data_IF_440455764827
#
_entry.id   IF_440455764827
#
_cell.length_a   1.000
_cell.length_b   1.000
_cell.length_c   1.000
_cell.angle_alpha   90.00
_cell.angle_beta   90.00
_cell.angle_gamma   90.00
#
_symmetry.space_group_name_H-M   'P 1'
#
loop_
_entity.id
_entity.type
_entity.pdbx_description
1 polymer ?
#
# COMPACT_ATOMS: atom_id res chain seq x y z
N UNK A 1 36.99 -38.42 -9.29
CA UNK A 1 36.10 -39.77 -9.29
C UNK A 1 35.13 -40.13 -8.73
N UNK A 2 33.66 -40.29 -9.13
CA UNK A 2 32.21 -40.34 -8.56
C UNK A 2 31.59 -39.37 -7.66
N UNK A 3 31.07 -38.97 -9.11
CA UNK A 3 29.59 -38.36 -9.10
C UNK A 3 28.77 -38.78 -8.20
N UNK A 4 27.85 -38.46 -7.25
CA UNK A 4 26.45 -39.00 -6.87
C UNK A 4 25.18 -38.25 -6.95
N UNK A 5 24.75 -38.39 -7.77
CA UNK A 5 23.77 -37.72 -7.85
C UNK A 5 22.04 -37.30 -6.68
N UNK A 6 21.96 -36.28 -6.06
CA UNK A 6 20.78 -36.41 -5.74
C UNK A 6 19.48 -35.60 -5.68
N UNK A 7 18.78 -36.52 -6.53
CA UNK A 7 17.40 -36.05 -7.54
C UNK A 7 16.86 -35.93 -5.90
N UNK A 8 15.92 -34.52 -5.78
CA UNK A 8 14.34 -34.24 -4.91
C UNK A 8 13.66 -35.62 -5.29
N UNK A 9 13.15 -36.10 -4.42
CA UNK A 9 11.88 -36.85 -4.07
C UNK A 9 10.73 -36.27 -3.80
N UNK A 10 9.76 -36.34 -4.71
CA UNK A 10 8.37 -35.34 -4.26
C UNK A 10 7.47 -36.23 -3.29
N UNK A 11 7.40 -35.71 -2.28
CA UNK A 11 6.54 -35.91 -1.16
C UNK A 11 4.91 -35.59 -2.32
N UNK A 12 4.30 -37.16 -2.49
CA UNK A 12 3.06 -37.35 -2.34
C UNK A 12 2.41 -37.35 -1.26
N UNK A 13 1.03 -36.58 -1.26
CA UNK A 13 0.13 -36.22 -0.19
C UNK A 13 -0.60 -37.22 -0.91
N UNK A 14 -1.19 -38.51 -0.70
CA UNK A 14 -2.41 -38.98 -1.13
C UNK A 14 -3.62 -39.19 0.05
N UNK A 15 -4.59 -38.60 -0.15
CA UNK A 15 -5.77 -38.45 0.52
C UNK A 15 -6.69 -39.13 -0.36
N UNK A 16 -6.40 -40.66 0.09
CA UNK A 16 -7.99 -41.35 -0.32
C UNK A 16 -9.22 -41.21 0.07
N UNK A 17 -10.22 -41.30 -0.89
CA UNK A 17 -11.61 -41.01 -0.91
C UNK A 17 -11.59 -41.75 -2.50
N UNK A 18 -12.59 -42.33 -3.01
CA UNK A 18 -12.60 -43.72 -3.83
C UNK A 18 -13.33 -43.28 -5.21
N UNK A 19 -12.29 -43.86 -6.17
CA UNK A 19 -13.11 -44.32 -7.00
C UNK A 19 -13.02 -42.96 -8.37
N UNK A 20 -11.95 -43.16 -9.43
CA UNK A 20 -11.96 -42.83 -10.65
C UNK A 20 -10.57 -42.34 -11.14
N UNK A 21 -9.90 -43.17 -11.69
CA UNK A 21 -8.32 -42.96 -12.42
C UNK A 21 -8.35 -42.68 -13.50
N UNK A 22 -8.20 -40.72 -13.72
CA UNK A 22 -7.03 -40.60 -15.04
C UNK A 22 -6.29 -39.77 -15.11
N UNK A 23 -5.40 -41.02 -15.31
CA UNK A 23 -4.08 -40.04 -15.31
C UNK A 23 -3.54 -39.82 -16.93
N UNK A 24 -3.74 -38.64 -16.03
CA UNK A 24 -2.96 -37.16 -17.50
C UNK A 24 -1.63 -37.18 -17.38
N UNK A 25 -0.61 -37.97 -18.35
CA UNK A 25 0.71 -38.17 -18.73
C UNK A 25 1.13 -36.90 -19.22
N UNK A 26 1.30 -35.50 -18.74
CA UNK A 26 2.24 -34.70 -19.60
C UNK A 26 3.41 -35.26 -20.11
N UNK A 27 3.91 -35.46 -21.68
CA UNK A 27 4.89 -35.08 -21.96
C UNK A 27 5.25 -34.11 -22.34
N UNK A 28 5.93 -33.40 -21.64
CA UNK A 28 7.10 -32.02 -21.95
C UNK A 28 7.71 -32.09 -23.09
N UNK A 29 7.50 -31.28 -24.45
CA UNK A 29 8.44 -31.45 -25.63
C UNK A 29 9.31 -30.08 -25.01
N UNK A 30 10.70 -30.48 -25.21
CA UNK A 30 11.54 -29.29 -24.67
C UNK A 30 11.49 -28.41 -25.17
N UNK A 31 11.83 -27.08 -25.42
CA UNK A 31 12.42 -26.35 -25.59
C UNK A 31 12.92 -25.17 -24.58
N UNK A 32 14.17 -24.75 -24.05
CA UNK A 32 14.79 -24.14 -23.35
C UNK A 32 14.30 -22.54 -23.60
N UNK A 33 13.43 -22.39 -23.02
CA UNK A 33 13.33 -21.03 -22.31
C UNK A 33 14.44 -20.94 -20.81
N UNK A 34 15.06 -19.90 -21.17
CA UNK A 34 15.82 -19.19 -20.51
C UNK A 34 15.60 -19.02 -19.15
N UNK A 35 16.06 -19.45 -18.17
CA UNK A 35 15.32 -19.69 -17.14
C UNK A 35 15.18 -18.53 -16.42
N UNK A 36 14.05 -17.94 -15.95
CA UNK A 36 13.36 -16.97 -14.96
C UNK A 36 14.49 -17.25 -13.56
N UNK A 37 15.56 -16.82 -13.10
CA UNK A 37 15.75 -16.90 -11.71
C UNK A 37 15.06 -16.42 -10.90
N UNK A 38 14.17 -17.57 -10.06
CA UNK A 38 13.50 -17.02 -9.01
C UNK A 38 14.32 -15.99 -8.04
N UNK A 39 13.79 -14.47 -8.61
CA UNK A 39 14.27 -13.85 -7.61
C UNK A 39 13.96 -14.46 -6.02
N UNK A 40 14.84 -14.72 -4.91
CA UNK A 40 14.44 -14.79 -3.57
C UNK A 40 14.37 -14.34 -2.95
N UNK A 41 12.85 -13.80 -2.30
CA UNK A 41 12.64 -12.55 -1.72
C UNK A 41 13.47 -12.49 -0.58
N UNK A 42 14.50 -11.62 -0.59
CA UNK A 42 15.81 -11.15 0.71
C UNK A 42 15.04 -11.02 1.91
N UNK A 43 14.96 -12.06 2.77
CA UNK A 43 14.70 -11.75 3.99
C UNK A 43 15.53 -10.49 4.86
N UNK A 44 15.18 -9.34 5.50
CA UNK A 44 15.42 -8.00 5.80
C UNK A 44 15.80 -8.41 7.51
N UNK A 45 16.54 -10.01 7.16
CA UNK A 45 16.87 -9.82 8.85
C UNK A 45 15.86 -9.42 9.95
N UNK A 46 14.58 -9.26 9.68
CA UNK A 46 13.86 -9.14 10.82
C UNK A 46 13.76 -10.53 12.01
N UNK A 47 13.68 -9.88 13.74
CA UNK A 47 13.47 -10.95 14.01
C UNK A 47 12.32 -12.27 13.61
N UNK A 48 12.84 -13.23 13.96
CA UNK A 48 11.66 -14.43 13.43
C UNK A 48 10.04 -14.11 14.09
N UNK A 49 9.99 -13.73 15.13
CA UNK A 49 8.51 -13.68 15.80
C UNK A 49 7.92 -12.31 15.68
N UNK A 50 7.62 -12.00 16.01
CA UNK A 50 6.26 -10.51 16.48
C UNK A 50 6.61 -10.28 17.65
N UNK A 51 6.57 -11.59 18.41
CA UNK A 51 7.73 -11.16 20.29
C UNK A 51 9.06 -10.55 20.46
N UNK A 52 9.77 -10.79 19.56
CA UNK A 52 11.49 -10.90 19.69
C UNK A 52 11.54 -10.03 18.94
N UNK A 53 10.39 -9.61 17.75
CA UNK A 53 10.70 -7.67 17.87
C UNK A 53 9.60 -6.36 18.57
N UNK A 54 8.65 -6.91 18.96
CA UNK A 54 8.30 -6.26 20.42
C UNK A 54 9.71 -5.95 20.94
N UNK A 55 10.35 -6.92 21.44
CA UNK A 55 11.45 -7.00 22.76
C UNK A 55 12.45 -5.85 22.06
N UNK A 56 12.87 -5.89 20.51
CA UNK A 56 13.85 -4.92 20.32
C UNK A 56 13.44 -3.51 19.94
N UNK A 57 11.96 -3.48 20.23
CA UNK A 57 11.46 -2.48 19.85
C UNK A 57 11.33 -1.44 20.89
N UNK A 58 10.56 -2.48 22.05
CA UNK A 58 10.49 -1.91 23.44
C UNK A 58 11.29 -0.80 24.15
N UNK A 59 12.71 -1.15 24.41
CA UNK A 59 13.56 -0.04 24.61
C UNK A 59 13.65 1.25 24.18
N UNK A 60 13.15 1.48 23.23
CA UNK A 60 13.02 2.78 22.17
C UNK A 60 11.63 3.27 22.08
N UNK A 61 10.51 2.69 22.11
CA UNK A 61 9.08 2.42 21.84
C UNK A 61 8.18 2.41 22.84
N UNK A 62 9.02 1.48 24.08
CA UNK A 62 7.59 1.02 24.72
C UNK A 62 7.02 0.19 24.22
N UNK A 63 6.20 -0.80 25.13
CA UNK A 63 5.23 -2.02 24.42
C UNK A 63 4.78 -1.39 23.35
N UNK A 64 4.54 -2.18 22.36
CA UNK A 64 2.68 -2.16 21.79
C UNK A 64 1.63 -2.21 22.51
N UNK A 65 0.57 -1.15 21.92
CA UNK A 65 -0.53 -1.15 22.84
C UNK A 65 -1.08 -2.60 22.25
N UNK A 66 -2.23 -2.81 24.09
CA UNK A 66 -3.33 -3.83 23.70
C UNK A 66 -4.16 -3.22 23.16
N UNK A 67 -4.55 -3.59 21.50
CA UNK A 67 -5.47 -3.28 20.66
C UNK A 67 -6.84 -3.80 21.13
N UNK A 68 -7.42 -2.82 21.53
CA UNK A 68 -9.36 -3.49 21.45
C UNK A 68 -9.94 -2.48 20.17
N UNK A 69 -10.28 -2.71 19.39
CA UNK A 69 -11.05 -2.85 17.94
C UNK A 69 -11.96 -2.21 18.28
N UNK A 70 -12.91 -2.81 19.85
CA UNK A 70 -14.65 -2.13 20.15
C UNK A 70 -14.31 -0.87 20.69
N UNK A 71 -12.94 -0.27 21.33
CA UNK A 71 -12.54 1.12 21.70
C UNK A 71 -12.17 2.34 20.70
N UNK A 72 -11.93 1.34 19.73
CA UNK A 72 -11.29 2.12 18.56
C UNK A 72 -11.97 2.84 17.78
N UNK A 73 -11.48 4.05 17.26
CA UNK A 73 -12.64 5.29 16.04
C UNK A 73 -12.96 4.80 15.13
N UNK A 74 -14.37 4.50 14.30
CA UNK A 74 -14.61 4.38 13.63
C UNK A 74 -14.05 5.28 12.38
N UNK A 75 -14.01 4.99 11.40
CA UNK A 75 -13.50 5.78 9.74
C UNK A 75 -14.80 6.10 8.89
N UNK A 76 -15.39 6.92 9.19
CA UNK A 76 -16.70 6.65 8.81
C UNK A 76 -16.29 7.26 6.94
N UNK A 77 -17.42 5.93 6.33
CA UNK A 77 -17.98 6.59 5.09
C UNK A 77 -19.21 7.53 4.83
N UNK A 78 -18.86 8.50 3.96
CA UNK A 78 -19.90 9.21 3.17
C UNK A 78 -20.31 9.06 2.19
N UNK A 79 -21.61 9.76 2.09
CA UNK A 79 -22.38 9.57 0.78
C UNK A 79 -23.16 11.35 0.70
N UNK A 80 -23.59 11.79 0.01
CA UNK A 80 -23.90 13.16 -0.12
C UNK A 80 -23.92 13.97 1.57
N UNK A 81 -22.36 13.67 2.04
CA UNK A 81 -22.51 14.41 3.54
C UNK A 81 -22.94 13.49 4.75
N UNK A 82 -24.15 12.33 4.47
CA UNK A 82 -24.21 11.42 5.43
C UNK A 82 -23.86 10.26 5.23
N UNK A 83 -23.24 9.54 6.56
CA UNK A 83 -22.50 8.74 7.11
C UNK A 83 -23.44 7.64 6.73
N UNK A 84 -22.45 6.32 5.51
CA UNK A 84 -23.02 5.26 5.40
C UNK A 84 -22.28 4.33 5.73
N UNK A 85 -22.98 2.73 6.18
CA UNK A 85 -22.42 1.51 6.37
C UNK A 85 -22.77 0.03 5.54
N UNK A 86 -21.78 -0.12 4.97
CA UNK A 86 -21.90 -0.72 3.51
C UNK A 86 -20.37 -1.03 2.39
N UNK A 87 -20.69 -1.09 1.46
CA UNK A 87 -19.88 -1.73 0.27
C UNK A 87 -20.08 -0.80 -0.85
N UNK A 88 -20.24 0.33 -1.52
CA UNK A 88 -20.46 1.29 -2.27
C UNK A 88 -19.06 1.32 -3.58
N UNK A 89 -20.02 1.53 -4.31
CA UNK A 89 -18.84 1.81 -5.90
C UNK A 89 -18.41 3.63 -5.49
N UNK A 90 -18.73 4.32 -4.93
CA UNK A 90 -18.23 5.33 -4.98
C UNK A 90 -19.19 6.34 -3.50
N UNK A 91 -18.24 7.39 -2.97
CA UNK A 91 -18.72 7.94 -2.04
C UNK A 91 -17.25 9.15 -1.83
N UNK A 92 -18.22 10.11 -0.64
CA UNK A 92 -16.92 11.37 -0.81
C UNK A 92 -15.71 11.60 -0.23
N UNK A 93 -15.58 10.17 0.70
CA UNK A 93 -14.30 10.10 1.31
C UNK A 93 -13.68 8.61 0.68
N UNK A 94 -13.62 8.18 -0.23
CA UNK A 94 -12.98 6.78 -0.91
C UNK A 94 -11.38 6.67 -0.10
N UNK A 95 -11.41 5.30 0.58
CA UNK A 95 -9.82 5.13 1.11
C UNK A 95 -8.76 5.27 0.27
N UNK A 96 -8.82 5.24 -0.96
CA UNK A 96 -7.76 5.44 -1.83
C UNK A 96 -6.10 4.08 -1.73
N UNK A 97 -6.36 3.38 -0.61
CA UNK A 97 -5.73 2.66 0.16
C UNK A 97 -5.52 1.09 -0.58
N UNK A 98 -5.33 1.35 -1.78
CA UNK A 98 -5.36 -0.05 -2.97
C UNK A 98 -6.93 0.11 -3.61
N UNK A 99 -7.01 1.07 -4.73
CA UNK A 99 -8.21 1.24 -5.07
C UNK A 99 -9.30 1.80 -4.62
N UNK A 100 -9.86 2.17 -5.70
CA UNK A 100 -11.54 3.54 -5.43
C UNK A 100 -11.95 2.54 -4.69
N UNK A 101 -12.21 2.08 -3.14
CA UNK A 101 -12.63 1.37 -2.02
C UNK A 101 -13.89 2.73 -1.00
N UNK A 102 -14.91 2.15 -1.04
CA UNK A 102 -16.10 2.86 -0.49
C UNK A 102 -16.18 1.95 0.64
N UNK A 103 -15.51 1.44 1.80
CA UNK A 103 -16.19 -0.10 2.41
C UNK A 103 -16.40 0.60 3.65
N UNK A 104 -17.19 0.67 4.69
CA UNK A 104 -17.46 1.18 5.85
C UNK A 104 -16.79 0.03 7.03
N UNK A 105 -16.48 0.54 8.11
CA UNK A 105 -16.11 -0.63 9.44
C UNK A 105 -14.90 -0.53 9.30
N UNK A 106 -13.77 0.24 9.35
CA UNK A 106 -12.44 -0.14 9.26
C UNK A 106 -12.60 0.78 10.75
N UNK A 107 -11.54 0.66 11.55
CA UNK A 107 -11.42 1.33 12.57
C UNK A 107 -9.95 2.42 12.80
N UNK A 108 -9.31 3.03 13.59
CA UNK A 108 -8.56 3.46 14.13
C UNK A 108 -8.36 3.92 15.56
N UNK A 109 -7.21 3.81 16.35
CA UNK A 109 -6.39 4.41 17.59
C UNK A 109 -5.37 4.47 17.74
N UNK A 110 -5.52 5.53 18.53
CA UNK A 110 -4.28 6.53 19.17
C UNK A 110 -3.65 6.09 20.33
N UNK A 111 -2.63 5.60 20.59
CA UNK A 111 -2.22 5.38 21.76
C UNK A 111 -1.03 6.20 22.49
N UNK A 112 -0.87 6.59 23.41
CA UNK A 112 0.53 7.48 24.20
C UNK A 112 1.41 5.95 24.42
N UNK A 113 2.79 6.26 23.93
CA UNK A 113 3.87 5.28 24.22
C UNK A 113 3.91 4.73 25.67
N UNK A 114 4.23 3.68 26.35
CA UNK A 114 4.35 3.32 27.58
C UNK A 114 5.60 2.01 27.96
N UNK A 115 6.21 2.12 28.44
CA UNK A 115 6.66 1.00 29.28
C UNK A 115 6.02 -0.23 29.63
N UNK A 116 6.53 -1.41 29.88
CA UNK A 116 5.77 -2.64 30.22
C UNK A 116 5.13 -2.88 31.46
N UNK A 117 5.93 -1.65 32.51
CA UNK A 117 5.14 -1.58 33.76
C UNK A 117 4.36 -0.32 33.61
N UNK A 118 3.75 0.35 32.64
CA UNK A 118 2.73 1.31 32.37
C UNK A 118 3.43 2.64 32.55
N UNK A 119 4.77 2.86 32.91
CA UNK A 119 5.37 4.02 32.54
C UNK A 119 5.13 5.15 31.49
N UNK A 120 4.41 5.86 31.42
CA UNK A 120 4.26 6.53 30.11
C UNK A 120 5.46 7.16 29.15
N UNK A 121 5.32 6.85 28.34
CA UNK A 121 6.54 7.80 27.09
C UNK A 121 6.20 8.83 25.86
N UNK A 122 5.66 10.45 26.67
CA UNK A 122 4.92 11.06 25.97
C UNK A 122 5.64 11.59 24.74
N UNK A 123 7.19 11.09 24.26
CA UNK A 123 7.45 11.59 22.73
C UNK A 123 7.11 10.53 21.79
N UNK A 124 6.85 9.53 22.51
CA UNK A 124 6.21 7.71 21.67
C UNK A 124 4.80 7.79 20.95
N UNK A 125 4.29 7.68 20.74
CA UNK A 125 2.67 7.91 19.54
C UNK A 125 2.67 6.35 19.15
N UNK A 126 1.48 5.70 19.77
CA UNK A 126 1.25 4.51 18.79
C UNK A 126 -0.16 4.43 17.90
N UNK A 127 -0.45 4.04 16.52
CA UNK A 127 -1.49 4.19 15.96
C UNK A 127 -1.52 2.92 15.70
N UNK A 128 -2.98 2.32 16.03
CA UNK A 128 -3.55 0.80 15.42
C UNK A 128 -4.45 1.03 14.30
N UNK A 129 -4.72 0.41 13.45
CA UNK A 129 -5.50 0.48 12.59
C UNK A 129 -5.92 -0.88 11.79
N UNK A 130 -7.40 -0.94 12.47
CA UNK A 130 -8.50 -1.99 11.96
C UNK A 130 -9.01 -1.56 10.46
N UNK A 131 -8.17 -2.07 9.50
CA UNK A 131 -8.89 -2.41 7.83
C UNK A 131 -9.92 -3.46 7.64
N UNK A 132 -10.77 -2.87 7.03
CA UNK A 132 -12.06 -4.08 7.10
C UNK A 132 -11.79 -4.00 5.57
N UNK A 133 -11.59 -5.18 5.01
CA UNK A 133 -11.66 -5.14 3.59
C UNK A 133 -12.46 -6.57 3.21
N UNK A 134 -13.33 -6.96 3.78
CA UNK A 134 -14.54 -8.08 3.95
C UNK A 134 -15.12 -7.50 2.59
N UNK A 135 -15.21 -8.13 1.29
CA UNK A 135 -16.14 -7.99 0.57
C UNK A 135 -16.93 -9.61 0.54
N UNK A 136 -18.37 -9.26 0.53
CA UNK A 136 -18.90 -10.81 0.57
C UNK A 136 -19.10 -11.89 1.08
N UNK A 137 -18.98 -12.45 1.83
CA UNK A 137 -19.52 -13.69 2.61
C UNK A 137 -18.08 -14.63 2.76
N UNK A 138 -16.86 -13.96 2.40
CA UNK A 138 -16.11 -15.28 2.97
C UNK A 138 -14.69 -14.74 3.92
N UNK A 139 -15.40 -14.97 5.03
CA UNK A 139 -14.47 -14.72 6.20
C UNK A 139 -14.13 -13.07 6.73
N UNK A 140 -14.32 -12.56 7.38
CA UNK A 140 -13.29 -11.75 7.31
C UNK A 140 -11.76 -11.58 7.12
N UNK A 141 -12.21 -10.95 5.79
CA UNK A 141 -10.97 -10.53 5.18
C UNK A 141 -10.55 -8.66 5.99
N UNK A 142 -9.08 -8.63 6.40
CA UNK A 142 -8.59 -7.48 6.99
C UNK A 142 -7.38 -7.63 7.80
N UNK A 143 -7.19 -6.69 8.31
CA UNK A 143 -5.82 -6.53 9.18
C UNK A 143 -5.29 -5.62 9.94
N UNK A 144 -5.26 -5.84 11.09
CA UNK A 144 -5.10 -4.64 12.14
C UNK A 144 -3.09 -4.70 12.16
N UNK A 145 -3.21 -3.23 11.91
CA UNK A 145 -1.49 -2.39 11.60
C UNK A 145 -1.76 -1.95 13.24
N UNK A 146 0.22 -1.75 13.40
CA UNK A 146 0.27 -1.10 14.57
C UNK A 146 1.58 -0.54 14.29
N UNK A 147 1.71 0.96 14.17
CA UNK A 147 2.89 1.52 13.84
C UNK A 147 3.45 2.36 15.09
N UNK A 148 4.02 2.50 15.56
CA UNK A 148 4.56 3.27 16.79
C UNK A 148 6.18 4.22 16.20
N UNK A 149 5.24 5.26 16.87
CA UNK A 149 6.70 6.34 16.39
C UNK A 149 7.06 7.58 17.39
N UNK A 150 8.69 7.51 17.95
CA UNK A 150 9.48 8.47 18.45
C UNK A 150 8.96 9.24 17.50
N UNK A 151 8.52 10.80 18.00
CA UNK A 151 8.54 12.20 17.29
C UNK A 151 9.59 12.82 17.81
N UNK A 152 10.82 12.57 18.57
CA UNK A 152 11.79 13.19 18.94
C UNK A 152 12.82 12.44 17.98
N UNK A 153 12.97 10.96 18.12
CA UNK A 153 14.06 10.51 17.20
C UNK A 153 14.15 9.95 15.61
N UNK A 154 12.72 9.65 15.54
CA UNK A 154 12.32 9.18 14.14
C UNK A 154 12.22 7.85 14.45
N UNK A 155 12.18 7.07 15.35
CA UNK A 155 12.19 5.55 15.61
C UNK A 155 11.02 4.89 15.17
N UNK A 156 10.75 3.98 14.49
CA UNK A 156 9.53 3.22 13.77
C UNK A 156 9.36 1.99 14.08
N UNK A 157 8.23 1.51 14.66
CA UNK A 157 8.30 0.11 14.33
C UNK A 157 6.93 -0.35 13.32
N UNK A 158 6.40 -1.34 12.79
CA UNK A 158 5.29 -1.58 12.09
C UNK A 158 5.07 -2.90 12.65
N UNK A 159 3.86 -3.09 13.30
CA UNK A 159 3.27 -4.95 13.04
C UNK A 159 2.01 -4.81 12.25
N UNK A 160 2.08 -5.81 11.56
CA UNK A 160 0.30 -6.33 10.58
C UNK A 160 0.30 -8.01 11.10
N UNK A 161 -0.77 -7.93 11.72
CA UNK A 161 -1.58 -9.24 11.27
C UNK A 161 -1.62 -10.03 10.03
N UNK A 162 -1.78 -11.23 10.10
CA UNK A 162 -2.27 -11.57 8.87
C UNK A 162 -3.67 -10.98 8.31
N UNK A 163 -4.02 -11.83 6.92
CA UNK A 163 -5.03 -10.83 6.45
C UNK A 163 -6.54 -11.94 6.82
N UNK A 164 -6.08 -12.75 7.43
CA UNK A 164 -7.37 -13.33 8.13
C UNK A 164 -6.96 -12.92 9.63
N UNK A 165 -7.89 -11.89 10.68
CA UNK A 165 -7.70 -11.61 12.03
C UNK A 165 -9.03 -12.78 12.83
N UNK A 166 -9.39 -13.23 12.02
CA UNK A 166 -10.16 -14.50 13.47
C UNK A 166 -9.62 -15.33 14.04
N UNK A 167 -9.63 -15.70 14.87
CA UNK A 167 -10.75 -15.59 16.04
C UNK A 167 -10.76 -13.90 16.95
N UNK A 168 -9.40 -13.34 16.23
CA UNK A 168 -9.66 -11.68 17.28
C UNK A 168 -10.58 -10.85 17.06
N UNK A 169 -10.84 -10.95 15.75
CA UNK A 169 -11.40 -9.68 15.05
C UNK A 169 -12.74 -9.96 14.34
N UNK A 170 -13.95 -9.14 14.83
CA UNK A 170 -15.19 -9.74 14.12
C UNK A 170 -16.18 -8.15 13.62
N UNK A 171 -16.53 -8.31 12.51
CA UNK A 171 -17.59 -7.33 12.04
C UNK A 171 -18.93 -7.08 12.69
N UNK A 172 -19.14 -6.42 13.00
CA UNK A 172 -20.26 -5.77 13.49
C UNK A 172 -21.70 -6.12 12.76
N UNK A 173 -22.71 -6.50 13.06
CA UNK A 173 -24.00 -7.19 11.74
C UNK A 173 -24.27 -6.22 11.58
N UNK A 174 -24.59 -5.12 12.14
CA UNK A 174 -25.50 -4.09 11.72
C UNK A 174 -24.81 -2.85 10.83
N UNK A 175 -23.70 -2.56 11.08
CA UNK A 175 -22.59 -1.01 10.77
C UNK A 175 -21.27 -1.36 9.98
N UNK A 176 -21.04 -3.21 10.18
CA UNK A 176 -19.58 -3.67 9.87
C UNK A 176 -18.58 -3.32 10.41
N UNK A 177 -18.27 -2.52 11.39
CA UNK A 177 -17.49 -2.63 12.13
C UNK A 177 -16.52 -3.28 12.50
N UNK A 178 -15.67 -3.29 12.47
CA UNK A 178 -14.46 -3.98 12.79
C UNK A 178 -14.56 -3.65 14.48
N UNK A 179 -14.79 -4.98 15.22
CA UNK A 179 -14.91 -5.53 16.61
C UNK A 179 -13.74 -6.35 17.08
N UNK A 180 -13.15 -6.33 18.36
CA UNK A 180 -12.69 -7.75 19.12
C UNK A 180 -11.02 -7.47 19.68
N UNK A 181 -10.94 -7.89 20.13
CA UNK A 181 -9.47 -7.91 20.89
C UNK A 181 -8.09 -8.50 20.49
N UNK A 182 -7.29 -8.01 20.33
CA UNK A 182 -6.14 -8.35 19.32
C UNK A 182 -5.23 -9.28 20.74
N UNK A 183 -4.67 -10.16 20.66
CA UNK A 183 -3.62 -10.49 21.41
C UNK A 183 -2.59 -9.99 21.91
N UNK A 184 -2.12 -9.70 22.86
CA UNK A 184 -1.08 -8.70 23.34
C UNK A 184 0.20 -9.49 23.70
N UNK A 185 1.37 -8.73 24.21
CA UNK A 185 2.70 -9.36 24.76
C UNK A 185 2.24 -9.64 26.11
N UNK A 186 1.68 -9.97 26.62
CA UNK A 186 1.14 -10.52 27.80
C UNK A 186 1.06 -12.33 27.65
N UNK A 187 0.51 -12.82 26.08
CA UNK A 187 0.78 -13.94 25.91
C UNK A 187 1.60 -14.39 23.95
N UNK A 188 2.90 -14.25 24.48
CA UNK A 188 3.83 -14.42 23.02
C UNK A 188 3.89 -15.36 22.21
N UNK A 189 2.79 -16.60 22.67
CA UNK A 189 1.83 -17.50 21.96
C UNK A 189 0.99 -17.23 21.07
N UNK A 190 0.30 -16.74 21.60
CA UNK A 190 -1.10 -15.85 20.77
C UNK A 190 -0.67 -14.40 20.04
N UNK A 191 0.38 -13.86 20.03
CA UNK A 191 0.55 -12.49 19.46
C UNK A 191 1.78 -12.91 18.50
N UNK A 192 2.63 -13.76 18.77
CA UNK A 192 2.90 -14.62 17.29
C UNK A 192 2.08 -15.41 16.62
N UNK A 193 0.95 -15.36 16.81
CA UNK A 193 0.27 -16.10 15.90
C UNK A 193 -0.59 -14.98 14.63
N UNK A 194 -0.86 -13.82 15.65
CA UNK A 194 -1.95 -12.80 15.30
C UNK A 194 -0.76 -11.93 14.21
N UNK A 195 0.08 -11.57 14.98
CA UNK A 195 1.17 -10.49 14.43
C UNK A 195 2.19 -11.21 13.45
N UNK A 196 2.88 -10.19 12.53
CA UNK A 196 3.97 -10.95 12.01
C UNK A 196 4.99 -9.96 11.67
N UNK A 197 5.96 -9.86 11.98
CA UNK A 197 7.38 -8.79 11.42
C UNK A 197 7.40 -8.87 9.79
N UNK A 198 7.76 -7.34 9.92
CA UNK A 198 7.48 -7.50 8.04
C UNK A 198 8.06 -8.38 7.18
N UNK A 199 9.54 -8.52 7.63
CA UNK A 199 10.37 -9.85 6.77
C UNK A 199 10.85 -9.21 5.62
N UNK A 200 10.21 -9.83 4.30
CA UNK A 200 10.02 -9.54 3.12
C UNK A 200 9.70 -8.45 2.45
N UNK A 201 8.56 -7.64 3.60
CA UNK A 201 7.97 -6.83 2.83
C UNK A 201 8.63 -5.42 3.57
N UNK A 202 8.79 -4.44 2.89
CA UNK A 202 9.98 -2.87 3.16
C UNK A 202 7.79 -2.28 3.43
N UNK A 203 7.88 -1.90 4.26
CA UNK A 203 6.24 -0.92 5.17
C UNK A 203 6.62 0.24 4.56
N UNK A 204 7.72 0.83 3.92
CA UNK A 204 8.32 1.95 3.87
C UNK A 204 8.17 1.95 2.24
N UNK A 205 7.78 0.83 1.86
CA UNK A 205 6.90 1.25 0.31
C UNK A 205 5.48 2.19 0.34
N UNK A 206 5.28 2.21 1.06
CA UNK A 206 3.58 3.37 1.32
C UNK A 206 3.81 4.03 2.74
N UNK A 207 4.85 3.90 3.32
CA UNK A 207 5.78 4.73 4.75
C UNK A 207 6.88 5.79 4.37
N UNK A 208 7.49 5.82 3.28
CA UNK A 208 8.24 6.33 2.97
C UNK A 208 9.10 7.72 3.73
N UNK A 209 8.11 8.41 3.25
CA UNK A 209 8.52 9.90 4.03
C UNK A 209 7.84 9.74 5.81
N UNK A 210 6.89 9.28 5.90
CA UNK A 210 6.17 9.55 7.26
C UNK A 210 5.18 8.21 7.52
N UNK A 211 5.69 7.50 8.83
CA UNK A 211 4.91 6.50 9.87
C UNK A 211 3.16 6.92 9.31
N UNK A 212 2.66 7.68 8.98
CA UNK A 212 1.35 8.26 9.68
C UNK A 212 1.62 8.18 7.68
N UNK A 213 0.09 7.67 6.97
CA UNK A 213 -0.25 8.07 5.71
C UNK A 213 -1.92 9.02 5.97
N UNK A 214 -1.87 9.97 5.66
CA UNK A 214 -3.02 10.94 5.47
C UNK A 214 -3.63 10.88 4.46
N UNK A 215 -5.41 10.71 4.47
CA UNK A 215 -6.07 11.48 3.46
C UNK A 215 -7.93 11.61 3.69
N UNK A 216 -8.72 12.19 3.16
CA UNK A 216 -10.07 12.30 3.18
C UNK A 216 -10.55 10.79 4.41
N UNK A 217 -9.98 10.20 3.63
CA UNK A 217 -10.90 8.58 5.01
C UNK A 217 -10.24 8.26 6.22
N UNK A 218 -9.09 8.82 5.98
CA UNK A 218 -8.18 8.52 7.37
C UNK A 218 -8.48 9.56 8.32
N UNK A 219 -8.44 10.81 8.01
CA UNK A 219 -8.56 11.84 8.89
C UNK A 219 -10.28 12.38 9.14
N UNK A 220 -11.48 11.78 8.24
CA UNK A 220 -12.60 11.70 8.72
C UNK A 220 -12.63 11.03 10.35
N UNK A 221 -11.62 10.14 10.95
CA UNK A 221 -11.91 9.14 11.96
C UNK A 221 -11.14 10.76 12.29
N UNK A 222 -12.41 11.00 13.83
CA UNK A 222 -11.78 12.34 14.82
C UNK A 222 -12.14 11.99 16.37
N UNK A 223 -11.29 12.90 17.45
CA UNK A 223 -11.18 11.90 18.77
C UNK A 223 -12.38 13.08 19.13
N UNK A 224 -13.08 12.68 19.73
CA UNK A 224 -14.90 12.81 20.11
C UNK A 224 -14.43 14.37 20.94
N UNK A 225 -13.18 14.37 22.17
CA UNK A 225 -12.46 15.37 22.84
C UNK A 225 -12.02 16.45 22.59
N UNK A 226 -11.71 16.57 21.03
CA UNK A 226 -11.06 17.64 20.83
C UNK A 226 -11.61 17.90 19.21
N UNK A 227 -11.98 17.07 18.42
CA UNK A 227 -11.86 17.14 17.34
C UNK A 227 -11.23 17.31 16.13
N UNK A 228 -9.90 16.76 16.21
CA UNK A 228 -8.79 16.37 15.45
C UNK A 228 -8.65 14.96 15.40
N UNK A 229 -7.93 15.00 13.89
CA UNK A 229 -7.80 13.77 13.51
C UNK A 229 -7.25 12.75 14.47
N UNK A 230 -7.78 11.16 14.72
CA UNK A 230 -7.16 10.36 15.12
C UNK A 230 -5.73 10.27 15.27
N UNK A 231 -5.70 9.41 14.10
CA UNK A 231 -3.98 10.12 13.46
C UNK A 231 -3.28 10.72 13.59
N UNK A 232 -1.86 11.23 13.85
CA UNK A 232 -1.28 12.47 14.63
C UNK A 232 -0.66 12.74 12.96
N UNK A 233 -0.86 13.99 12.68
CA UNK A 233 0.38 14.77 11.77
C UNK A 233 1.90 14.75 12.31
N UNK A 234 2.34 13.93 11.72
CA UNK A 234 3.47 14.23 11.94
C UNK A 234 4.55 15.46 11.03
N UNK A 235 4.60 16.52 11.68
CA UNK A 235 5.15 17.47 10.77
C UNK A 235 6.64 17.28 10.31
N UNK A 236 6.88 16.22 8.67
CA UNK A 236 7.93 15.91 8.43
C UNK A 236 9.27 17.32 7.94
N UNK A 237 8.83 18.08 7.48
CA UNK A 237 9.38 19.79 7.78
C UNK A 237 8.65 20.96 8.46
N UNK A 238 8.89 22.12 8.45
CA UNK A 238 8.70 23.43 8.81
C UNK A 238 8.39 24.14 7.85
N UNK A 239 7.06 24.96 8.00
CA UNK A 239 6.84 25.77 6.74
C UNK A 239 8.03 26.66 6.20
N UNK A 240 9.18 26.90 7.49
CA UNK A 240 10.42 27.78 7.48
C UNK A 240 11.36 26.71 7.08
N UNK A 241 11.89 25.54 6.46
CA UNK A 241 12.25 24.53 6.14
C UNK A 241 13.57 24.37 6.95
N UNK A 242 13.55 24.53 8.52
CA UNK A 242 14.40 24.60 9.46
C UNK A 242 14.81 23.18 10.05
N UNK A 243 13.82 22.21 10.10
CA UNK A 243 14.22 20.78 10.57
C UNK A 243 13.60 19.87 9.78
N UNK A 244 14.54 18.58 9.20
CA UNK A 244 13.92 17.34 8.60
C UNK A 244 13.83 16.40 9.58
N UNK A 245 12.46 16.22 10.29
CA UNK A 245 11.70 14.91 11.15
C UNK A 245 13.20 13.64 10.79
N UNK A 246 13.54 13.53 11.91
CA UNK A 246 14.25 12.35 11.75
C UNK A 246 13.06 10.77 11.54
N UNK A 247 13.42 9.93 10.30
CA UNK A 247 12.67 9.04 10.42
C UNK A 247 13.30 7.83 10.03
N UNK A 248 13.14 6.54 10.75
CA UNK A 248 14.43 5.34 10.45
C UNK A 248 13.53 4.15 11.05
N UNK A 249 13.45 2.73 10.53
CA UNK A 249 12.93 1.61 10.99
C UNK A 249 13.97 0.67 11.99
N UNK A 250 12.96 0.60 12.98
CA UNK A 250 13.55 -0.21 14.00
C UNK A 250 13.92 -1.83 13.37
N UNK A 251 15.01 -2.16 12.97
CA UNK A 251 15.69 -3.41 12.15
C UNK A 251 15.25 -3.77 11.19
N UNK A 252 14.92 -2.44 10.75
CA UNK A 252 14.78 -2.39 8.77
C UNK A 252 16.30 -1.23 8.64
N UNK A 253 17.08 -1.49 8.88
CA UNK A 253 18.49 -0.84 8.38
C UNK A 253 18.64 -0.96 7.13
N UNK A 254 18.32 -2.60 6.79
CA UNK A 254 19.06 -2.73 5.17
C UNK A 254 17.49 -2.30 4.77
N UNK A 255 16.44 -1.41 4.59
CA UNK A 255 15.55 -0.61 3.80
C UNK A 255 15.78 -0.17 2.74
N UNK A 256 15.19 0.64 1.54
CA UNK A 256 15.27 1.64 0.94
C UNK A 256 14.48 2.70 1.69
N UNK A 257 15.23 3.63 2.31
CA UNK A 257 14.58 4.73 3.02
C UNK A 257 14.95 6.11 1.98
N UNK A 258 15.07 6.18 0.77
CA UNK A 258 15.34 7.05 -0.44
C UNK A 258 14.50 7.49 -0.38
N UNK A 259 14.44 8.96 -0.16
CA UNK A 259 13.42 9.62 -1.25
C UNK A 259 13.87 10.73 -2.14
N UNK A 260 13.43 11.24 -2.73
CA UNK A 260 13.51 12.50 -4.01
C UNK A 260 13.49 13.80 -3.16
N UNK A 261 15.11 14.69 -3.46
CA UNK A 261 15.13 15.71 -3.02
C UNK A 261 15.57 16.58 -4.42
N UNK A 262 15.21 17.66 -4.44
CA UNK A 262 15.32 18.99 -5.36
C UNK A 262 15.33 20.12 -4.75
N UNK A 263 16.47 20.61 -5.24
CA UNK A 263 16.30 22.38 -4.01
C UNK A 263 15.71 22.95 -4.83
N UNK A 264 14.84 23.57 -4.07
CA UNK A 264 14.47 24.79 -4.20
C UNK A 264 12.73 24.41 -4.79
N UNK A 265 12.55 23.03 -5.21
CA UNK A 265 11.67 22.42 -5.33
C UNK A 265 10.28 22.48 -4.12
N UNK A 266 9.04 23.27 -4.57
CA UNK A 266 8.09 23.58 -3.18
C UNK A 266 6.93 22.60 -3.24
N UNK A 267 6.95 21.74 -4.06
CA UNK A 267 6.23 20.37 -3.68
C UNK A 267 6.67 19.67 -2.63
N UNK A 268 7.88 18.86 -2.79
CA UNK A 268 8.75 18.12 -1.72
C UNK A 268 9.12 19.25 -0.43
N UNK A 269 8.88 20.87 -0.82
CA UNK A 269 9.23 22.08 0.32
C UNK A 269 8.75 21.55 2.12
N UNK A 270 7.25 21.06 1.32
CA UNK A 270 7.26 21.19 3.19
C UNK A 270 7.23 19.59 3.60
N UNK A 271 7.49 18.86 3.16
CA UNK A 271 7.26 16.78 3.47
C UNK A 271 8.08 16.33 2.38
N UNK A 272 8.59 15.67 2.49
CA UNK A 272 9.13 14.68 1.57
C UNK A 272 8.12 13.79 0.84
N UNK A 273 8.49 12.86 0.41
CA UNK A 273 7.33 11.86 -0.76
C UNK A 273 8.12 10.84 -0.66
N UNK A 274 7.15 9.73 -0.32
CA UNK A 274 7.37 8.16 -1.11
C UNK A 274 6.53 8.27 -2.37
N UNK A 275 7.70 7.86 -3.50
CA UNK A 275 6.97 7.55 -4.85
C UNK A 275 6.35 6.28 -5.06
N UNK A 276 6.58 5.59 -4.42
CA UNK A 276 5.52 4.28 -4.02
C UNK A 276 4.31 4.40 -3.81
N UNK A 277 4.01 5.32 -2.52
CA UNK A 277 2.64 5.82 -2.04
C UNK A 277 2.06 6.75 -3.09
N UNK A 278 3.19 7.74 -3.46
CA UNK A 278 2.30 8.70 -4.84
C UNK A 278 1.80 7.61 -5.74
N UNK A 279 2.16 6.72 -6.18
CA UNK A 279 2.21 6.11 -7.23
C UNK A 279 0.44 5.07 -6.94
N UNK A 280 0.54 4.55 -5.98
CA UNK A 280 -0.60 4.03 -5.19
C UNK A 280 -1.79 4.98 -5.07
N UNK A 281 -2.03 5.85 -4.78
CA UNK A 281 -3.03 6.98 -4.06
C UNK A 281 -3.15 7.85 -6.14
N UNK A 282 -2.44 7.60 -7.18
CA UNK A 282 -2.34 8.10 -8.29
C UNK A 282 -3.32 7.10 -8.88
N UNK A 283 -3.08 5.82 -9.19
CA UNK A 283 -3.38 4.68 -9.23
C UNK A 283 -5.14 4.46 -9.28
N UNK A 284 -5.37 4.80 -7.78
CA UNK A 284 -6.36 5.23 -7.32
C UNK A 284 -7.29 6.31 -7.56
N UNK A 285 -7.09 7.00 -8.49
CA UNK A 285 -7.23 8.02 -9.28
C UNK A 285 -7.56 9.22 -8.43
N UNK A 286 -6.64 9.56 -7.41
CA UNK A 286 -5.76 11.09 -6.62
C UNK A 286 -5.03 11.39 -7.36
N UNK A 287 -5.52 13.41 -8.19
CA UNK A 287 -4.50 13.43 -8.69
C UNK A 287 -3.61 14.71 -7.63
N UNK A 288 -2.45 14.38 -7.60
CA UNK A 288 -1.93 15.70 -6.69
C UNK A 288 -2.13 17.07 -6.86
N UNK A 289 -2.37 17.16 -8.45
CA UNK A 289 -2.06 18.65 -8.78
C UNK A 289 -3.45 19.04 -8.74
N UNK A 290 -4.63 18.76 -8.45
CA UNK A 290 -5.71 19.07 -7.83
C UNK A 290 -6.26 18.69 -6.63
N UNK A 291 -5.53 18.13 -6.30
CA UNK A 291 -5.17 18.48 -4.39
C UNK A 291 -4.31 19.08 -3.60
N UNK A 292 -3.14 18.73 -3.96
CA UNK A 292 -2.16 19.86 -3.08
C UNK A 292 -1.52 21.16 -3.86
N UNK A 293 -1.35 21.89 -2.89
CA UNK A 293 -1.50 21.91 -1.41
C UNK A 293 -2.35 22.05 -1.18
N UNK A 294 -3.05 21.43 0.49
CA UNK A 294 -4.58 21.49 0.53
C UNK A 294 -4.86 23.38 0.42
N UNK A 295 -5.74 23.42 0.45
CA UNK A 295 -6.40 24.86 0.33
C UNK A 295 -5.70 25.75 -1.06
N UNK A 296 -4.90 25.18 -1.82
CA UNK A 296 -4.50 25.93 -3.17
C UNK A 296 -4.33 24.71 -3.98
N UNK A 297 -5.11 23.88 -4.67
CA UNK A 297 -4.93 23.09 -5.34
C UNK A 297 -4.02 23.57 -6.45
N UNK A 298 -3.34 22.72 -7.30
CA UNK A 298 -2.54 23.24 -7.99
C UNK A 298 -1.14 24.38 -8.18
N UNK A 299 -1.14 24.99 -7.44
CA UNK A 299 -0.33 25.71 -7.61
C UNK A 299 1.39 25.32 -7.67
N UNK A 300 1.71 24.11 -7.42
CA UNK A 300 2.79 23.91 -7.15
C UNK A 300 2.79 22.97 -8.75
N UNK A 301 2.26 22.78 -9.50
CA UNK A 301 1.94 21.68 -10.94
C UNK A 301 3.42 21.66 -10.88
N UNK A 302 3.77 23.29 -11.87
CA UNK A 302 5.54 23.21 -12.15
C UNK A 302 6.73 22.03 -11.66
N UNK A 303 6.63 22.20 -10.20
CA UNK A 303 7.65 21.56 -9.35
C UNK A 303 7.19 20.13 -8.73
N UNK A 304 5.69 19.45 -8.89
CA UNK A 304 5.18 18.49 -9.41
C UNK A 304 5.71 17.64 -10.69
N UNK A 305 5.86 18.10 -11.88
CA UNK A 305 6.43 18.01 -13.14
C UNK A 305 7.78 17.72 -12.76
N UNK A 306 8.08 18.74 -12.45
CA UNK A 306 9.73 18.17 -12.05
C UNK A 306 10.14 16.92 -11.71
N UNK A 307 9.40 17.26 -9.88
CA UNK A 307 9.69 15.83 -9.33
C UNK A 307 9.25 14.69 -10.19
N UNK A 308 8.31 14.81 -11.02
CA UNK A 308 7.85 13.45 -11.79
C UNK A 308 8.97 13.22 -12.42
N UNK A 309 9.40 13.99 -13.11
CA UNK A 309 10.19 14.20 -14.89
C UNK A 309 12.19 13.75 -13.65
N UNK A 310 12.14 13.97 -12.45
CA UNK A 310 13.12 13.33 -12.19
C UNK A 310 12.68 11.82 -11.86
N UNK A 311 11.67 11.41 -10.97
CA UNK A 311 11.39 10.25 -10.91
C UNK A 311 11.67 9.07 -11.94
N UNK A 312 10.85 8.97 -13.16
CA UNK A 312 11.02 8.64 -14.43
C UNK A 312 12.08 9.00 -14.90
N UNK A 313 13.02 9.44 -14.74
CA UNK A 313 14.22 9.46 -15.50
C UNK A 313 15.30 8.69 -14.90
N UNK A 314 15.01 8.78 -13.04
CA UNK A 314 15.57 8.31 -12.09
C UNK A 314 16.91 9.39 -11.10
N UNK A 315 17.02 10.10 -10.40
CA UNK A 315 17.34 11.03 -9.62
C UNK A 315 18.96 11.22 -10.62
N UNK A 316 19.62 10.13 -10.89
CA UNK A 316 21.12 9.32 -11.37
C UNK A 316 21.29 10.25 -12.67
N UNK A 317 19.93 10.60 -13.32
CA UNK A 317 20.16 11.07 -14.82
C UNK A 317 19.59 12.44 -14.77
N UNK A 318 19.07 12.93 -13.85
CA UNK A 318 18.19 14.34 -13.99
C UNK A 318 19.09 15.52 -13.01
N UNK A 319 19.81 16.55 -13.57
CA UNK A 319 20.70 17.21 -13.17
C UNK A 319 19.43 18.30 -11.72
N UNK A 320 20.54 18.53 -10.46
CA UNK A 320 20.42 18.58 -9.16
C UNK A 320 18.85 17.86 -8.99
N UNK A 321 18.65 16.85 -9.11
CA UNK A 321 18.23 15.80 -8.10
C UNK A 321 19.04 14.72 -7.44
N UNK A 322 18.40 14.73 -6.79
CA UNK A 322 19.21 13.74 -5.69
C UNK A 322 18.51 12.72 -4.83
N UNK A 323 18.66 11.28 -4.62
CA UNK A 323 18.13 10.66 -3.68
C UNK A 323 18.97 11.07 -2.32
N UNK A 324 17.55 11.09 -1.45
CA UNK A 324 18.17 11.53 -0.07
C UNK A 324 18.08 10.19 1.29
N UNK A 325 18.82 9.79 2.46
CA UNK A 325 18.27 9.46 3.37
C UNK A 325 17.38 9.98 4.49
N UNK A 326 16.48 10.16 5.36
CA UNK A 326 16.28 11.18 6.26
C UNK A 326 17.29 10.89 7.27
N UNK A 327 17.60 11.79 8.37
CA UNK A 327 17.95 11.84 9.42
C UNK A 327 17.34 10.68 9.86
N UNK A 328 18.00 10.12 11.24
CA UNK A 328 18.06 9.25 11.99
C UNK A 328 18.67 8.63 12.99
N UNK A 329 17.85 8.22 14.29
CA UNK A 329 18.54 8.46 15.90
C UNK A 329 19.36 9.90 15.83
N UNK A 330 21.25 9.05 15.79
CA UNK A 330 21.92 10.10 16.06
C UNK A 330 22.80 10.40 13.96
N UNK A 331 22.31 9.61 13.04
CA UNK A 331 22.92 10.35 11.92
C UNK A 331 22.21 10.89 11.22
N UNK A 332 22.84 12.30 10.44
CA UNK A 332 21.99 13.48 9.68
C UNK A 332 21.68 12.97 8.64
N UNK A 333 21.06 13.68 7.76
CA UNK A 333 20.24 12.99 6.28
C UNK A 333 21.56 13.12 5.27
N UNK A 334 21.53 12.10 4.66
CA UNK A 334 22.41 12.27 3.68
C UNK A 334 22.35 11.85 2.27
N UNK A 335 22.62 12.74 0.97
CA UNK A 335 22.39 12.32 -0.60
C UNK A 335 23.20 10.72 -0.17
N UNK A 336 22.74 10.44 -1.38
CA UNK A 336 23.16 8.73 -1.67
C UNK A 336 22.90 8.86 -3.05
N UNK A 337 23.97 7.64 -4.15
CA UNK A 337 24.16 7.75 -5.13
C UNK A 337 23.87 6.28 -5.51
N UNK A 338 24.15 5.92 -7.08
CA UNK A 338 23.78 4.71 -7.20
C UNK A 338 24.64 3.20 -5.94
N UNK A 339 25.40 3.67 -5.87
CA UNK A 339 26.10 2.60 -4.40
C UNK A 339 25.31 2.32 -3.03
N UNK A 340 24.68 3.21 -2.96
CA UNK A 340 23.23 2.71 -2.41
C UNK A 340 22.89 0.59 -1.90
N UNK A 341 23.13 0.44 -0.40
CA UNK A 341 23.27 -1.04 -1.46
C UNK A 341 21.57 -1.94 -1.04
N UNK A 342 20.81 -1.36 -0.41
CA UNK A 342 19.05 -1.25 -0.05
C UNK A 342 18.32 -1.09 -1.12
N UNK A 343 18.76 -0.44 -2.03
CA UNK A 343 17.99 -0.64 -3.24
C UNK A 343 16.79 -1.04 -3.53
N UNK A 344 15.54 -0.98 -3.35
CA UNK A 344 14.28 -1.57 -4.08
C UNK A 344 13.40 -1.31 -5.13
N UNK A 345 12.69 -2.18 -5.64
CA UNK A 345 11.68 -1.59 -7.21
C UNK A 345 10.74 -0.53 -6.30
N UNK A 346 10.02 -0.57 -5.54
CA UNK A 346 9.01 0.42 -5.80
C UNK A 346 9.89 1.72 -5.48
N UNK A 347 11.02 2.28 -5.51
CA UNK A 347 11.41 3.63 -6.01
C UNK A 347 11.84 3.04 -7.60
N UNK A 348 11.60 2.46 -8.29
CA UNK A 348 11.90 2.73 -9.36
C UNK A 348 10.37 2.83 -10.73
N UNK A 349 10.41 3.57 -10.77
CA UNK A 349 9.34 3.85 -11.77
C UNK A 349 8.74 2.73 -12.66
N UNK A 350 8.03 2.59 -12.69
CA UNK A 350 7.06 1.20 -13.52
C UNK A 350 7.41 1.72 -14.77
N UNK A 351 8.10 1.11 -15.86
CA UNK A 351 8.08 1.54 -17.29
C UNK A 351 6.53 1.16 -17.78
N UNK A 352 5.61 1.81 -18.51
CA UNK A 352 4.26 1.06 -19.29
C UNK A 352 4.38 -0.13 -19.68
N UNK A 353 5.72 -0.36 -20.39
CA UNK A 353 5.99 -1.54 -20.63
C UNK A 353 5.62 -3.10 -19.76
N UNK A 354 6.00 -3.07 -18.35
CA UNK A 354 6.07 -3.93 -17.12
C UNK A 354 4.26 -3.96 -16.72
N UNK A 355 3.58 -2.60 -17.36
CA UNK A 355 2.03 -2.85 -16.93
C UNK A 355 1.49 -3.42 -17.46
N UNK A 356 1.84 -3.31 -18.85
CA UNK A 356 1.28 -4.51 -20.18
C UNK A 356 1.63 -5.89 -19.54
N UNK A 357 2.55 -6.21 -19.30
CA UNK A 357 3.02 -7.97 -18.65
C UNK A 357 2.24 -8.08 -17.78
N UNK A 358 1.98 -7.04 -16.57
CA UNK A 358 1.17 -7.44 -15.19
C UNK A 358 -0.44 -7.33 -16.20
N UNK A 359 -0.90 -6.54 -16.86
CA UNK A 359 -2.05 -6.93 -17.48
C UNK A 359 -2.34 -8.27 -18.32
N UNK A 360 -1.09 -8.28 -19.05
CA UNK A 360 -1.56 -9.91 -19.50
C UNK A 360 -1.62 -11.07 -18.52
N UNK A 361 -0.92 -10.52 -17.43
CA UNK A 361 -0.70 -11.81 -16.39
C UNK A 361 -2.56 -11.90 -15.50
N UNK A 362 -2.30 -10.52 -15.21
CA UNK A 362 -4.35 -10.65 -14.98
C UNK A 362 -5.05 -10.80 -15.59
N UNK A 363 -5.21 -10.59 -16.76
CA UNK A 363 -6.34 -11.17 -18.21
C UNK A 363 -5.93 -13.05 -18.11
N UNK A 364 -4.48 -13.38 -17.75
CA UNK A 364 -4.55 -14.66 -17.82
C UNK A 364 -5.07 -15.53 -16.70
N UNK A 365 -4.70 -14.76 -15.17
CA UNK A 365 -5.45 -15.03 -13.98
C UNK A 365 -6.94 -15.10 -14.42
N UNK A 366 -7.68 -14.04 -14.80
CA UNK A 366 -8.88 -14.31 -14.70
C UNK A 366 -9.51 -15.03 -15.78
N UNK A 367 -8.96 -15.44 -16.50
CA UNK A 367 -8.99 -16.74 -17.58
C UNK A 367 -9.28 -18.02 -16.73
N UNK A 368 -8.18 -17.91 -16.02
CA UNK A 368 -7.93 -19.30 -15.38
C UNK A 368 -8.87 -19.36 -14.28
N UNK A 369 -9.06 -18.41 -13.26
CA UNK A 369 -10.39 -18.53 -12.28
C UNK A 369 -11.74 -18.22 -13.00
N UNK A 370 -12.24 -17.94 -14.18
CA UNK A 370 -13.20 -18.41 -15.16
C UNK A 370 -13.07 -19.65 -15.39
N UNK A 371 -12.35 -20.40 -15.95
CA UNK A 371 -12.07 -21.82 -16.34
C UNK A 371 -11.95 -22.79 -15.05
N UNK A 372 -11.52 -21.85 -13.92
CA UNK A 372 -12.25 -23.10 -12.76
C UNK A 372 -13.53 -23.29 -12.24
N UNK A 373 -14.46 -21.69 -12.55
CA UNK A 373 -15.90 -21.67 -12.04
C UNK A 373 -16.66 -22.85 -12.61
N UNK A 374 -16.38 -22.51 -14.42
CA UNK A 374 -16.55 -23.55 -15.21
C UNK A 374 -16.37 -25.18 -14.64
N UNK A 375 -15.51 -25.84 -14.16
CA UNK A 375 -14.96 -26.70 -14.10
C UNK A 375 -16.13 -27.37 -12.84
N UNK A 376 -15.91 -26.26 -11.87
CA UNK A 376 -16.97 -26.61 -10.31
C UNK A 376 -18.09 -26.91 -10.59
N UNK A 377 -18.62 -25.88 -11.61
CA UNK A 377 -20.22 -26.32 -12.15
C UNK A 377 -20.47 -27.68 -13.19
N UNK A 378 -19.39 -27.67 -13.70
CA UNK A 378 -19.89 -29.35 -14.83
C UNK A 378 -19.70 -30.43 -13.49
N UNK A 379 -18.17 -30.49 -12.35
CA UNK A 379 -18.67 -31.50 -11.14
C UNK A 379 -19.92 -31.65 -10.67
N UNK A 380 -20.48 -30.15 -10.59
CA UNK A 380 -21.67 -30.40 -9.57
C UNK A 380 -22.75 -30.94 -10.69
N UNK A 381 -22.46 -30.82 -11.73
CA UNK A 381 -23.79 -31.02 -12.60
C UNK A 381 -23.49 -32.43 -13.00
N UNK A 382 -22.60 -32.97 -13.37
CA UNK A 382 -22.13 -34.92 -13.24
C UNK A 382 -22.24 -35.36 -11.52
N UNK A 383 -22.65 -34.76 -10.51
CA UNK A 383 -22.85 -35.09 -9.28
C UNK A 383 -21.33 -36.02 -8.84
N UNK A 384 -20.32 -35.13 -9.28
CA UNK A 384 -18.87 -35.81 -8.34
C UNK A 384 -18.10 -34.95 -7.33
N UNK A 385 -18.99 -33.83 -7.08
CA UNK A 385 -18.91 -33.05 -6.03
C UNK A 385 -20.29 -32.77 -5.21
N UNK A 386 -20.38 -32.47 -3.93
CA UNK A 386 -21.49 -32.17 -3.11
C UNK A 386 -22.21 -30.84 -3.49
N UNK A 387 -23.69 -30.51 -3.10
CA UNK A 387 -23.83 -28.97 -3.69
C UNK A 387 -23.45 -27.79 -2.65
N UNK A 388 -23.03 -28.42 -1.52
CA UNK A 388 -22.22 -27.45 -0.17
C UNK A 388 -20.68 -27.22 -0.76
N UNK A 389 -20.26 -28.58 -1.05
CA UNK A 389 -18.67 -28.28 -1.65
C UNK A 389 -18.54 -27.45 -2.49
N UNK A 390 -19.49 -27.78 -3.68
CA UNK A 390 -19.93 -26.51 -4.55
C UNK A 390 -19.85 -25.34 -4.38
N UNK A 391 -20.84 -24.71 -3.42
CA UNK A 391 -21.47 -23.28 -3.23
C UNK A 391 -20.00 -22.98 -2.40
N UNK A 392 -19.48 -23.56 -1.76
CA UNK A 392 -18.69 -22.50 -0.83
C UNK A 392 -16.63 -21.99 -2.12
N UNK A 393 -16.90 -23.31 -3.23
CA UNK A 393 -15.82 -23.43 -4.40
C UNK A 393 -16.24 -22.28 -5.28
N UNK A 394 -17.41 -21.88 -5.43
CA UNK A 394 -18.00 -21.39 -6.44
C UNK A 394 -17.59 -19.35 -5.64
N UNK A 395 -18.68 -19.65 -4.80
CA UNK A 395 -17.81 -18.22 -3.78
C UNK A 395 -16.77 -17.57 -3.94
N UNK A 396 -15.68 -18.94 -3.71
CA UNK A 396 -14.66 -18.02 -3.35
C UNK A 396 -13.87 -17.93 -4.89
N UNK A 397 -13.89 -18.50 -5.82
CA UNK A 397 -14.04 -18.27 -7.28
C UNK A 397 -15.04 -17.03 -7.69
N UNK A 398 -15.96 -16.65 -7.91
CA UNK A 398 -16.71 -15.52 -8.07
C UNK A 398 -16.27 -14.24 -7.36
N UNK A 399 -15.89 -14.57 -6.16
CA UNK A 399 -15.42 -13.40 -5.40
C UNK A 399 -13.87 -12.72 -6.09
N UNK A 400 -12.84 -13.74 -6.09
CA UNK A 400 -11.63 -13.31 -7.03
C UNK A 400 -11.89 -12.83 -8.64
N UNK A 401 -12.58 -13.83 -9.11
CA UNK A 401 -13.35 -12.99 -10.43
C UNK A 401 -13.72 -11.59 -10.37
N UNK A 402 -14.71 -11.26 -9.52
CA UNK A 402 -15.12 -9.83 -9.23
C UNK A 402 -13.64 -8.99 -8.94
N UNK A 403 -12.75 -9.23 -7.89
CA UNK A 403 -11.78 -8.46 -7.39
C UNK A 403 -10.59 -8.66 -8.92
N UNK A 404 -10.67 -9.42 -9.94
CA UNK A 404 -9.96 -9.20 -10.90
C UNK A 404 -10.13 -8.65 -12.17
N UNK A 405 -11.81 -9.12 -12.48
CA UNK A 405 -12.79 -7.76 -13.45
C UNK A 405 -12.45 -6.60 -12.60
N UNK A 406 -12.91 -6.54 -11.39
CA UNK A 406 -12.51 -4.72 -11.10
C UNK A 406 -11.34 -4.04 -11.69
N UNK A 407 -10.16 -4.89 -11.39
CA UNK A 407 -8.82 -4.59 -12.01
C UNK A 407 -8.75 -4.34 -13.18
N UNK A 408 -9.49 -5.03 -14.34
CA UNK A 408 -9.82 -4.67 -15.86
C UNK A 408 -10.18 -3.69 -15.74
N UNK A 409 -11.58 -3.53 -15.69
CA UNK A 409 -11.98 -2.43 -16.01
C UNK A 409 -12.11 -0.93 -15.44
N UNK A 410 -11.07 -0.68 -14.32
CA UNK A 410 -10.43 0.52 -14.07
C UNK A 410 -9.44 1.11 -14.82
N UNK A 411 -9.04 0.09 -15.51
CA UNK A 411 -7.69 -0.04 -16.41
C UNK A 411 -8.50 0.58 -17.86
N UNK A 412 -9.56 -0.36 -18.54
CA UNK A 412 -10.11 0.17 -19.80
C UNK A 412 -10.48 1.56 -19.59
N UNK A 413 -11.35 2.01 -18.58
CA UNK A 413 -11.41 3.38 -17.96
C UNK A 413 -10.16 4.40 -18.91
N UNK A 414 -9.22 3.98 -18.29
CA UNK A 414 -8.04 5.03 -18.59
C UNK A 414 -7.22 5.21 -19.73
N UNK A 415 -7.36 4.02 -21.06
CA UNK A 415 -7.30 4.05 -22.00
C UNK A 415 -7.92 5.53 -22.67
N UNK A 416 -9.64 5.80 -22.25
CA UNK A 416 -10.28 6.84 -22.98
C UNK A 416 -9.65 8.33 -22.65
N UNK A 417 -8.99 8.05 -21.38
CA UNK A 417 -8.20 9.56 -21.04
C UNK A 417 -6.77 9.95 -21.54
N UNK A 418 -6.12 8.37 -21.30
CA UNK A 418 -4.74 8.85 -22.41
C UNK A 418 -5.17 9.32 -23.42
N UNK A 419 -5.94 9.47 -24.69
CA UNK A 419 -6.02 9.80 -25.74
C UNK A 419 -6.20 11.29 -26.29
N UNK A 420 -7.49 11.73 -24.90
CA UNK A 420 -7.66 12.97 -25.50
C UNK A 420 -7.30 14.10 -24.95
N UNK A 421 -5.85 13.61 -23.98
CA UNK A 421 -4.34 14.43 -23.67
C UNK A 421 -4.13 14.67 -25.08
N UNK A 422 -3.51 13.58 -26.01
CA UNK A 422 -2.64 13.51 -27.04
C UNK A 422 -2.67 14.14 -28.01
N UNK A 423 -4.54 14.64 -28.61
CA UNK A 423 -5.51 15.30 -29.59
C UNK A 423 -5.34 16.33 -29.79
N UNK A 424 -5.02 17.32 -28.30
CA UNK A 424 -5.59 18.56 -27.85
C UNK A 424 -4.21 19.53 -28.48
N UNK A 425 -3.09 19.00 -28.10
CA UNK A 425 -1.96 19.86 -27.97
C UNK A 425 -1.01 20.02 -29.54
N UNK A 426 -1.30 18.84 -30.58
CA UNK A 426 -0.89 19.10 -32.04
C UNK A 426 -1.87 20.07 -32.74
N UNK A 427 -2.52 20.38 -32.57
CA UNK A 427 -3.57 21.00 -33.46
C UNK A 427 -3.73 22.57 -33.81
N UNK A 428 -2.67 23.09 -32.62
CA UNK A 428 -2.66 24.71 -32.52
C UNK A 428 -1.41 25.50 -33.09
N UNK A 429 -0.63 24.37 -33.35
CA UNK A 429 0.98 24.81 -33.92
C UNK A 429 1.46 25.41 -35.22
N UNK A 430 -0.09 25.10 -36.01
CA UNK A 430 -0.11 25.70 -37.86
C UNK A 430 -1.08 26.18 -38.37
N UNK A 431 -1.44 27.31 -37.49
CA UNK A 431 -2.55 28.66 -37.78
C UNK A 431 -2.80 29.65 -37.44
N UNK A 432 -1.79 30.32 -37.89
CA UNK A 432 -1.52 32.05 -36.98
C UNK A 432 -0.53 33.08 -37.62
N UNK A 433 0.22 32.53 -38.81
CA UNK A 433 0.91 33.35 -39.73
C UNK A 433 0.26 34.39 -41.18
N UNK A 434 -0.68 35.06 -40.42
CA UNK A 434 -0.89 36.08 -42.21
C UNK A 434 -1.84 36.89 -41.49
N UNK A 435 -1.53 38.28 -42.09
CA UNK A 435 -2.15 39.36 -42.29
C UNK A 435 -2.63 39.74 -41.07
N UNK A 436 -2.33 41.73 -40.34
CA UNK A 436 -2.57 42.97 -41.42
C UNK A 436 -1.88 43.66 -40.85
N UNK A 437 -0.88 44.92 -41.26
CA UNK A 437 -0.89 46.58 -41.36
C UNK A 437 -2.03 46.88 -40.97
N UNK A 438 -1.98 48.07 -40.04
CA UNK A 438 -2.25 49.20 -40.16
C UNK A 438 -1.81 50.41 -39.05
N UNK A 439 -0.63 51.17 -38.78
CA UNK A 439 -0.76 52.45 -38.36
C UNK A 439 -1.38 53.49 -37.69
N UNK A 440 -0.67 54.10 -37.15
CA UNK A 440 -0.83 55.25 -36.29
C UNK A 440 -1.63 55.28 -35.24
N UNK A 441 -0.85 56.04 -34.20
CA UNK A 441 0.24 57.30 -33.92
C UNK A 441 0.91 57.62 -32.70
N UNK A 442 1.45 58.44 -32.74
CA UNK A 442 2.58 59.30 -32.28
C UNK A 442 1.74 60.79 -31.68
N UNK A 443 2.35 61.18 -30.16
CA UNK A 443 2.19 62.03 -29.33
C UNK A 443 2.35 62.05 -27.77
N UNK A 444 3.48 62.34 -27.43
CA UNK A 444 4.33 63.19 -26.81
C UNK A 444 3.56 63.69 -25.41
N UNK A 445 3.91 63.93 -24.42
CA UNK A 445 5.25 64.73 -23.72
C UNK A 445 5.96 63.52 -22.53
#
# INVERSE_FOLDING_TARGET
>A
MLHWNQRAVPLVVSVLVGLGLVTVVSVASGKDDPAKVPTEKKDHNFPPTAWDYAQLVEPILGVPPKVDLGEAIEMPTFIDGEQVHGLFEDCDNPSRLGRKNCMSGSVVQRYEGQTADGTPLPDVVWVAFGRNASGFNIGILGSVQMIGYHTVTGATAFFESSDRIEPWAYLDEETQRLKGKMPWIDDPEEFNQAYKTPRTVQCVSCHQNDPFIHNSFIDAARMPETGRPVVPVVRTRDMEFETELPYYVIGGEDWDMRTIYIEGNRCVGCHRIGMGTLNLFMQAGWNPHEEMPPGRPGKYQHDFEELMDCWTNSPEKTPDCHWIIPPGASTPGQIVGEDYPFKANFNTPRLASEMVNEDLQVAGKLRDLESELEKTEQALRDGSISSEEAAEQKKALEYWISVLRDVQSSKDSKESFSSDSKTSHLDKATQGADRKGHTFGKGSQ
#
